data_IF_533016272972
#
_entry.id   IF_533016272972
#
_cell.length_a   1.000
_cell.length_b   1.000
_cell.length_c   1.000
_cell.angle_alpha   90.00
_cell.angle_beta   90.00
_cell.angle_gamma   90.00
#
_symmetry.space_group_name_H-M   'P 1'
#
loop_
_entity.id
_entity.type
_entity.pdbx_description
1 polymer ?
#
# COMPACT_ATOMS: atom_id res chain seq x y z
N UNK A 1 41.62 -15.10 -30.78
CA UNK A 1 40.05 -15.30 -30.54
C UNK A 1 39.34 -13.82 -30.13
N UNK A 2 37.74 -13.45 -30.51
CA UNK A 2 37.69 -12.43 -29.98
C UNK A 2 36.59 -13.33 -28.77
N UNK A 3 36.42 -12.97 -27.70
CA UNK A 3 35.62 -13.55 -26.87
C UNK A 3 34.05 -12.78 -27.16
N UNK A 4 32.73 -13.23 -27.70
CA UNK A 4 32.10 -12.95 -27.11
C UNK A 4 31.02 -12.33 -25.95
N UNK A 5 31.20 -11.12 -25.94
CA UNK A 5 30.24 -10.66 -24.60
C UNK A 5 28.74 -10.72 -24.83
N UNK A 6 28.59 -11.39 -24.13
CA UNK A 6 26.93 -11.84 -23.22
C UNK A 6 26.46 -10.37 -23.10
N UNK A 7 25.47 -9.63 -24.56
CA UNK A 7 24.48 -8.88 -23.80
C UNK A 7 23.80 -9.58 -22.66
N UNK A 8 23.19 -8.15 -21.71
CA UNK A 8 22.26 -8.43 -20.70
C UNK A 8 21.57 -8.07 -21.24
N UNK A 9 19.43 -9.14 -21.16
CA UNK A 9 18.69 -8.90 -21.78
C UNK A 9 18.16 -7.14 -21.08
N UNK A 10 18.49 -6.55 -20.26
CA UNK A 10 18.79 -5.41 -19.47
C UNK A 10 19.30 -4.14 -20.58
N UNK A 11 20.12 -4.59 -21.70
CA UNK A 11 20.89 -3.64 -22.27
C UNK A 11 20.24 -3.76 -23.78
N UNK A 12 18.82 -4.38 -24.08
CA UNK A 12 18.82 -4.21 -25.44
C UNK A 12 17.85 -3.43 -25.24
N UNK A 13 17.97 -1.85 -26.11
CA UNK A 13 17.14 -1.11 -26.42
C UNK A 13 16.03 -1.37 -27.00
N UNK A 14 14.65 -1.11 -26.29
CA UNK A 14 13.15 -1.15 -27.29
C UNK A 14 12.93 -0.81 -28.35
N UNK A 15 13.52 0.32 -28.79
CA UNK A 15 13.94 0.21 -29.92
C UNK A 15 14.45 -0.23 -31.37
N UNK A 16 15.27 -1.05 -30.52
CA UNK A 16 16.11 -1.99 -31.34
C UNK A 16 15.93 -3.05 -31.66
N UNK A 17 14.48 -3.81 -31.00
CA UNK A 17 13.60 -4.87 -30.89
C UNK A 17 13.00 -4.80 -32.45
N UNK A 18 13.76 -5.46 -33.34
CA UNK A 18 12.61 -5.78 -34.60
C UNK A 18 11.75 -6.05 -34.43
N UNK A 19 10.22 -6.00 -34.75
CA UNK A 19 9.49 -6.69 -34.65
C UNK A 19 9.14 -8.24 -34.70
N UNK A 20 8.86 -8.49 -33.62
CA UNK A 20 9.61 -10.11 -33.51
C UNK A 20 8.35 -11.20 -35.12
N UNK A 21 9.36 -12.41 -35.26
CA UNK A 21 8.88 -12.90 -36.42
C UNK A 21 7.42 -14.07 -35.66
N UNK A 22 6.56 -14.95 -36.04
CA UNK A 22 5.07 -14.57 -36.50
C UNK A 22 5.15 -14.91 -34.95
N UNK A 23 4.58 -13.93 -34.13
CA UNK A 23 4.27 -13.68 -32.49
C UNK A 23 3.00 -15.32 -32.60
N UNK A 24 3.29 -15.87 -31.65
CA UNK A 24 2.20 -17.20 -31.17
C UNK A 24 1.36 -16.21 -30.79
N UNK A 25 0.47 -16.71 -31.95
CA UNK A 25 -0.79 -16.20 -32.09
C UNK A 25 -2.00 -16.48 -31.17
N UNK A 26 -1.67 -17.09 -30.38
CA UNK A 26 -2.26 -17.84 -28.94
C UNK A 26 -2.04 -16.84 -28.09
N UNK A 27 -1.51 -16.29 -27.82
CA UNK A 27 -1.18 -15.12 -26.69
C UNK A 27 -1.35 -14.05 -26.80
N UNK A 28 -2.23 -13.41 -27.58
CA UNK A 28 -2.83 -12.10 -27.82
C UNK A 28 -4.06 -12.56 -28.34
N UNK A 29 -4.83 -12.97 -27.61
CA UNK A 29 -6.68 -13.07 -27.66
C UNK A 29 -6.67 -11.49 -28.24
N UNK A 30 -6.93 -12.05 -29.68
CA UNK A 30 -7.48 -11.00 -30.61
C UNK A 30 -7.51 -9.83 -30.02
N UNK A 31 -7.20 -8.72 -30.39
CA UNK A 31 -7.68 -7.43 -30.30
C UNK A 31 -8.99 -7.29 -31.34
N UNK A 32 -10.06 -7.56 -30.76
CA UNK A 32 -11.13 -7.95 -30.92
C UNK A 32 -11.85 -6.82 -31.72
N UNK A 33 -11.31 -6.04 -32.64
CA UNK A 33 -11.99 -4.50 -32.91
C UNK A 33 -11.64 -3.42 -31.78
N UNK A 34 -10.87 -3.81 -30.70
CA UNK A 34 -10.56 -2.73 -29.95
C UNK A 34 -9.75 -1.93 -30.32
N UNK A 35 -9.26 -0.91 -30.00
CA UNK A 35 -7.97 0.02 -29.99
C UNK A 35 -6.42 -0.63 -29.36
N UNK A 36 -5.78 -0.28 -29.40
CA UNK A 36 -4.49 -0.80 -28.34
C UNK A 36 -4.92 -0.25 -27.40
N UNK A 37 -4.82 0.98 -26.93
CA UNK A 37 -5.17 1.86 -25.77
C UNK A 37 -6.18 0.94 -24.74
N UNK A 38 -7.20 0.30 -25.65
CA UNK A 38 -8.40 0.05 -24.98
C UNK A 38 -8.22 -1.42 -24.52
N UNK A 39 -7.24 -2.37 -25.77
CA UNK A 39 -6.91 -3.47 -24.91
C UNK A 39 -5.83 -3.50 -23.47
N UNK A 40 -4.90 -2.39 -23.36
CA UNK A 40 -3.82 -1.79 -22.59
C UNK A 40 -4.51 -1.73 -21.24
N UNK A 41 -5.67 -0.78 -21.66
CA UNK A 41 -6.19 -0.15 -20.49
C UNK A 41 -7.04 -1.45 -19.57
N UNK A 42 -8.01 -2.17 -20.08
CA UNK A 42 -8.91 -3.22 -19.76
C UNK A 42 -7.79 -4.33 -18.96
N UNK A 43 -6.67 -4.54 -19.90
CA UNK A 43 -5.56 -5.58 -19.03
C UNK A 43 -5.06 -5.02 -17.66
N UNK A 44 -4.83 -3.96 -17.60
CA UNK A 44 -4.28 -2.97 -16.34
C UNK A 44 -5.79 -2.87 -15.45
N UNK A 45 -6.89 -3.14 -16.04
CA UNK A 45 -7.71 -3.29 -15.33
C UNK A 45 -8.15 -4.44 -14.46
N UNK A 46 -7.71 -5.09 -15.38
CA UNK A 46 -7.89 -6.98 -14.93
C UNK A 46 -7.17 -7.04 -14.27
N UNK A 47 -6.04 -6.95 -14.21
CA UNK A 47 -4.91 -6.77 -13.29
C UNK A 47 -5.08 -6.18 -11.42
N UNK A 48 -5.74 -4.94 -11.81
CA UNK A 48 -6.16 -4.30 -10.68
C UNK A 48 -7.12 -5.17 -10.09
N UNK A 49 -7.70 -5.78 -10.39
CA UNK A 49 -8.82 -6.50 -9.62
C UNK A 49 -8.65 -7.38 -9.22
N UNK A 50 -7.74 -8.38 -9.73
CA UNK A 50 -7.03 -9.41 -9.40
C UNK A 50 -6.27 -9.73 -8.36
N UNK A 51 -5.22 -8.34 -8.02
CA UNK A 51 -4.83 -7.77 -6.93
C UNK A 51 -5.33 -7.56 -5.17
N UNK A 52 -6.32 -6.86 -6.12
CA UNK A 52 -7.28 -6.31 -4.97
C UNK A 52 -7.80 -7.35 -4.06
N UNK A 53 -7.57 -8.71 -5.15
CA UNK A 53 -8.80 -9.78 -4.68
C UNK A 53 -7.90 -10.50 -3.90
N UNK A 54 -6.28 -11.17 -4.29
CA UNK A 54 -5.30 -11.61 -3.83
C UNK A 54 -5.02 -10.72 -2.34
N UNK A 55 -5.22 -9.50 -2.12
CA UNK A 55 -5.12 -8.89 -1.22
C UNK A 55 -6.14 -8.77 0.13
N UNK A 56 -7.53 -9.65 -0.35
CA UNK A 56 -8.41 -9.66 0.33
C UNK A 56 -8.63 -11.07 1.06
N UNK A 57 -7.85 -12.06 -0.14
CA UNK A 57 -7.84 -13.46 0.74
C UNK A 57 -6.33 -13.37 1.60
N UNK A 58 -5.17 -12.40 1.64
CA UNK A 58 -4.54 -12.49 2.46
C UNK A 58 -5.17 -11.91 3.70
N UNK A 59 -5.91 -11.05 3.64
CA UNK A 59 -6.68 -10.34 4.98
C UNK A 59 -7.41 -11.00 5.80
N UNK A 60 -8.16 -12.07 4.79
CA UNK A 60 -8.96 -13.37 5.91
C UNK A 60 -7.63 -14.43 6.14
N UNK A 61 -6.79 -14.66 5.10
CA UNK A 61 -5.61 -15.53 6.17
C UNK A 61 -4.77 -14.68 7.41
N UNK A 62 -4.53 -13.61 7.61
CA UNK A 62 -4.40 -12.99 8.41
C UNK A 62 -5.26 -13.15 9.65
N UNK A 63 -6.69 -12.99 8.98
CA UNK A 63 -7.42 -12.77 10.41
C UNK A 63 -7.92 -14.52 11.23
N UNK A 64 -7.30 -15.16 10.48
CA UNK A 64 -7.52 -16.58 10.63
C UNK A 64 -6.33 -17.86 11.27
N UNK A 65 -5.09 -16.85 11.10
CA UNK A 65 -3.88 -16.60 11.98
C UNK A 65 -3.78 -15.99 13.64
N UNK A 66 -3.23 -16.96 14.40
CA UNK A 66 -2.94 -16.45 15.75
C UNK A 66 -2.34 -14.72 15.61
N UNK A 67 -2.90 -13.75 16.44
CA UNK A 67 -1.87 -12.21 16.11
C UNK A 67 -0.34 -12.73 16.56
N UNK A 68 0.39 -11.81 16.08
CA UNK A 68 1.83 -12.34 15.38
C UNK A 68 2.34 -12.62 14.41
N UNK A 69 1.48 -14.02 14.05
CA UNK A 69 2.27 -14.90 13.46
C UNK A 69 1.95 -14.76 11.88
N UNK A 70 1.06 -14.29 11.67
CA UNK A 70 0.70 -13.39 9.91
C UNK A 70 1.98 -13.58 9.01
N UNK A 71 3.17 -12.21 9.83
CA UNK A 71 4.45 -12.19 8.87
C UNK A 71 5.60 -13.70 8.99
N UNK A 72 5.39 -13.79 10.31
CA UNK A 72 6.49 -15.34 10.17
C UNK A 72 5.88 -16.24 8.27
N UNK A 73 4.61 -16.54 8.87
CA UNK A 73 4.06 -17.30 8.03
C UNK A 73 4.19 -17.19 6.41
N UNK A 74 3.56 -16.10 6.43
CA UNK A 74 3.92 -15.39 4.61
C UNK A 74 4.93 -15.37 4.02
N UNK A 75 6.07 -15.28 5.07
CA UNK A 75 7.55 -15.55 4.88
C UNK A 75 8.31 -16.72 4.62
N UNK A 76 7.51 -17.70 5.49
CA UNK A 76 8.16 -18.75 5.20
C UNK A 76 7.45 -19.26 3.47
N UNK A 77 6.49 -19.21 3.48
CA UNK A 77 5.46 -19.68 2.39
C UNK A 77 6.30 -18.98 1.00
N UNK A 78 6.70 -17.67 1.18
CA UNK A 78 7.31 -17.27 0.27
C UNK A 78 8.73 -17.87 0.22
N UNK A 79 9.59 -18.04 0.93
CA UNK A 79 11.19 -18.83 0.68
C UNK A 79 10.56 -20.19 0.29
N UNK A 80 9.58 -21.10 0.41
CA UNK A 80 9.33 -22.09 0.19
C UNK A 80 8.51 -22.56 -1.17
N UNK A 81 8.76 -21.18 -1.85
CA UNK A 81 8.02 -21.36 -3.10
C UNK A 81 6.72 -21.29 -3.43
N UNK A 82 6.05 -21.36 -2.31
CA UNK A 82 4.91 -22.01 -2.51
C UNK A 82 3.99 -20.67 -2.49
N UNK A 83 4.54 -19.50 -2.74
CA UNK A 83 4.00 -18.51 -3.18
C UNK A 83 5.17 -17.79 -3.80
N UNK A 84 5.56 -18.40 -5.16
CA UNK A 84 6.48 -18.02 -6.05
C UNK A 84 6.16 -16.91 -7.02
N UNK A 85 5.29 -16.17 -6.98
CA UNK A 85 5.08 -14.96 -8.00
C UNK A 85 4.56 -13.76 -6.73
N UNK A 86 4.66 -13.84 -5.31
CA UNK A 86 4.43 -12.76 -4.48
C UNK A 86 5.48 -12.29 -3.62
N UNK A 87 6.07 -11.33 -3.55
CA UNK A 87 6.93 -10.75 -2.83
C UNK A 87 6.33 -9.98 -1.21
N UNK A 88 6.47 -9.88 -0.07
CA UNK A 88 6.11 -9.75 0.90
C UNK A 88 5.57 -7.93 0.63
N UNK A 89 6.49 -7.20 -0.30
CA UNK A 89 6.48 -6.34 -0.77
C UNK A 89 4.70 -5.67 -1.55
N UNK A 90 4.71 -6.48 -2.49
CA UNK A 90 3.69 -6.93 -3.07
C UNK A 90 2.70 -7.29 -2.52
N UNK A 91 2.69 -8.37 -1.25
CA UNK A 91 1.24 -8.79 -0.27
C UNK A 91 1.08 -7.90 0.44
N UNK A 92 1.62 -6.62 0.92
CA UNK A 92 1.63 -5.29 1.62
C UNK A 92 1.03 -4.13 1.16
N UNK A 93 1.37 -4.45 0.20
CA UNK A 93 0.49 -3.56 -1.26
C UNK A 93 -0.97 -4.04 -1.64
N UNK A 94 -0.77 -4.90 -1.37
CA UNK A 94 -2.21 -5.45 -2.49
C UNK A 94 -3.19 -5.50 -1.03
N UNK A 95 -2.60 -6.10 0.23
CA UNK A 95 -3.92 -6.28 1.86
C UNK A 95 -3.81 -4.65 1.57
N UNK A 96 -2.91 -3.54 1.76
CA UNK A 96 -3.38 -2.20 1.81
C UNK A 96 -4.48 -1.52 1.36
N UNK A 97 -4.56 -1.72 0.01
CA UNK A 97 -5.57 -1.52 -0.80
C UNK A 97 -7.06 -1.61 -0.80
N UNK A 98 -6.77 -3.73 -0.59
CA UNK A 98 -8.10 -3.81 0.01
C UNK A 98 -8.55 -3.81 0.93
N UNK A 99 -7.71 -3.16 2.18
CA UNK A 99 -8.47 -2.80 3.51
C UNK A 99 -8.65 -1.72 3.37
N UNK A 100 -8.65 -0.88 3.06
CA UNK A 100 -9.10 0.29 2.42
C UNK A 100 -10.25 0.27 1.80
N UNK A 101 -10.44 -0.86 0.81
CA UNK A 101 -12.18 -0.48 0.36
C UNK A 101 -12.86 -1.36 1.08
N UNK A 102 -12.06 -2.66 1.93
CA UNK A 102 -12.68 -3.38 2.82
C UNK A 102 -13.80 -2.36 4.32
N UNK A 103 -12.40 -1.32 4.54
CA UNK A 103 -13.46 -0.20 5.66
C UNK A 103 -13.95 0.71 5.18
N UNK A 104 -14.15 0.99 3.80
CA UNK A 104 -15.35 1.82 3.38
C UNK A 104 -14.05 3.33 3.43
N UNK A 105 -12.66 2.71 3.21
CA UNK A 105 -12.01 4.66 3.30
C UNK A 105 -11.72 5.38 1.78
N UNK A 106 -11.95 4.73 0.42
CA UNK A 106 -11.88 4.35 -0.53
C UNK A 106 -13.24 3.59 -0.46
N UNK A 107 -14.11 4.29 -1.75
CA UNK A 107 -14.97 3.10 -2.67
C UNK A 107 -14.62 2.67 -3.96
N UNK A 108 -15.12 1.13 -4.51
CA UNK A 108 -14.55 0.69 -5.85
C UNK A 108 -14.13 1.63 -6.76
N UNK A 109 -15.20 2.80 -7.09
CA UNK A 109 -15.38 4.09 -8.19
C UNK A 109 -14.33 4.81 -7.63
N UNK A 110 -14.19 4.87 -6.51
CA UNK A 110 -13.16 6.22 -6.40
C UNK A 110 -11.54 5.77 -6.11
N UNK A 111 -11.61 4.57 -6.70
CA UNK A 111 -9.78 4.01 -6.62
C UNK A 111 -9.41 4.14 -8.04
N UNK A 112 -8.23 4.93 -8.14
CA UNK A 112 -7.52 5.36 -8.84
C UNK A 112 -7.14 3.81 -9.89
N UNK A 113 -6.99 3.81 -11.20
CA UNK A 113 -7.58 2.64 -12.03
C UNK A 113 -5.95 2.19 -12.43
N UNK A 114 -4.54 3.38 -11.93
CA UNK A 114 -3.03 2.56 -11.93
C UNK A 114 -3.22 2.27 -10.38
N UNK A 115 -2.54 0.73 -10.98
CA UNK A 115 -1.96 0.14 -9.33
C UNK A 115 -1.21 0.82 -8.50
N UNK A 116 -0.50 1.61 -8.82
CA UNK A 116 0.35 2.32 -8.29
C UNK A 116 0.14 3.71 -7.17
N UNK A 117 -0.73 4.46 -8.57
CA UNK A 117 -1.62 5.60 -7.63
C UNK A 117 -2.13 4.70 -6.63
N UNK A 118 -3.42 4.03 -7.20
CA UNK A 118 -4.62 2.92 -5.81
C UNK A 118 -3.70 2.58 -4.87
N UNK A 119 -2.02 2.06 -4.52
CA UNK A 119 -1.20 1.95 -3.29
C UNK A 119 -1.49 3.27 -2.73
N UNK A 120 -0.53 4.42 -3.35
CA UNK A 120 -0.66 5.39 -3.06
C UNK A 120 -1.37 5.92 -1.98
N UNK A 121 -2.67 6.25 -2.80
CA UNK A 121 -3.71 6.72 -2.03
C UNK A 121 -4.23 6.33 -0.94
N UNK A 122 -4.57 5.01 -0.99
CA UNK A 122 -4.85 4.07 0.13
C UNK A 122 -3.63 3.77 0.87
N UNK A 123 -2.42 4.24 1.13
CA UNK A 123 -1.47 4.00 1.98
C UNK A 123 -1.39 5.93 2.59
N UNK A 124 -1.83 6.88 2.50
CA UNK A 124 -2.46 7.48 3.05
C UNK A 124 -3.22 7.38 4.60
N UNK A 125 -2.84 8.27 5.29
CA UNK A 125 -3.61 8.56 6.95
C UNK A 125 -4.74 8.92 6.58
N UNK A 126 -5.62 8.20 7.94
CA UNK A 126 -7.18 8.83 7.45
C UNK A 126 -7.25 10.34 7.28
N UNK A 127 -6.12 11.02 8.31
CA UNK A 127 -6.53 12.63 8.07
C UNK A 127 -6.00 13.24 6.42
N UNK A 128 -4.53 12.31 5.76
CA UNK A 128 -4.31 12.71 4.38
C UNK A 128 -5.42 12.64 3.79
N UNK A 129 -6.17 11.73 4.11
CA UNK A 129 -6.90 10.87 2.96
C UNK A 129 -8.41 11.89 2.76
N UNK A 130 -9.20 12.35 3.97
CA UNK A 130 -10.00 13.79 4.58
C UNK A 130 -9.62 14.72 3.45
N UNK A 131 -8.50 15.25 3.66
CA UNK A 131 -7.27 16.41 2.84
C UNK A 131 -7.48 16.24 1.55
N UNK A 132 -7.16 14.68 1.36
CA UNK A 132 -7.31 14.01 -0.05
C UNK A 132 -8.57 14.44 -0.95
N UNK A 133 -9.47 13.87 -0.13
CA UNK A 133 -10.89 14.07 -0.88
C UNK A 133 -11.25 15.74 -1.10
N UNK A 134 -11.15 16.45 0.17
CA UNK A 134 -11.17 18.18 0.10
C UNK A 134 -10.74 18.24 -1.60
N UNK A 135 -9.28 18.17 -1.56
CA UNK A 135 -8.83 18.27 -2.87
C UNK A 135 -9.09 17.54 -4.18
N UNK A 136 -10.37 17.23 -4.16
CA UNK A 136 -10.44 16.32 -5.28
C UNK A 136 -9.57 15.14 -5.99
N UNK A 137 -8.79 14.64 -4.96
CA UNK A 137 -7.63 13.78 -5.16
C UNK A 137 -8.21 12.84 -4.97
N UNK A 138 -8.99 11.84 -4.67
CA UNK A 138 -9.93 10.77 -4.23
C UNK A 138 -10.61 10.71 -5.93
N UNK A 139 -10.44 10.23 -6.90
CA UNK A 139 -11.10 9.65 -7.98
C UNK A 139 -10.12 8.87 -8.78
N UNK A 140 -11.36 8.49 -9.89
CA UNK A 140 -10.44 6.98 -10.40
C UNK A 140 -9.21 7.12 -11.59
N UNK A 141 -9.26 9.02 -12.09
CA UNK A 141 -8.67 9.03 -13.37
C UNK A 141 -7.40 10.18 -12.62
N UNK A 142 -6.87 10.06 -10.97
CA UNK A 142 -6.06 10.61 -10.34
C UNK A 142 -4.67 9.65 -10.99
N UNK A 143 -3.51 10.35 -11.43
CA UNK A 143 -2.77 9.77 -11.44
C UNK A 143 -1.64 9.72 -10.72
N UNK A 144 -0.30 8.74 -10.40
CA UNK A 144 -0.06 8.54 -9.75
C UNK A 144 1.12 9.75 -9.31
N UNK A 145 1.81 10.78 -10.10
CA UNK A 145 2.26 12.00 -9.96
C UNK A 145 1.88 12.69 -9.36
N UNK A 146 0.17 13.48 -9.51
CA UNK A 146 -0.38 14.33 -8.74
C UNK A 146 -0.10 13.84 -6.95
N UNK A 147 -0.67 12.32 -6.88
CA UNK A 147 -0.64 11.99 -5.32
C UNK A 147 0.71 12.43 -4.83
N UNK A 148 1.80 11.51 -5.64
CA UNK A 148 3.56 11.83 -5.25
C UNK A 148 3.37 13.73 -4.89
N UNK A 149 3.10 14.42 -5.57
CA UNK A 149 2.98 15.39 -5.48
C UNK A 149 2.46 15.98 -4.00
N UNK A 150 1.00 15.92 -3.80
CA UNK A 150 0.50 15.41 -2.92
C UNK A 150 0.89 15.37 -1.54
N UNK A 151 1.52 13.88 -1.18
CA UNK A 151 2.48 13.32 -0.31
C UNK A 151 3.59 14.25 0.28
N UNK A 152 4.60 14.93 -1.27
CA UNK A 152 5.26 15.96 -0.70
C UNK A 152 5.24 16.94 -0.36
N UNK A 153 4.18 17.43 -0.57
CA UNK A 153 3.69 18.99 0.25
C UNK A 153 3.12 18.23 1.13
N UNK A 154 2.36 17.17 1.85
CA UNK A 154 1.86 17.08 3.24
C UNK A 154 2.87 16.89 4.22
N UNK A 155 4.26 16.63 3.38
CA UNK A 155 5.46 15.98 4.73
C UNK A 155 6.30 16.86 4.49
N UNK A 156 6.66 17.89 3.34
CA UNK A 156 7.04 18.88 3.22
C UNK A 156 7.24 19.76 4.73
N UNK A 157 8.83 19.87 5.43
CA UNK A 157 8.93 20.63 6.68
C UNK A 157 7.96 22.03 6.49
N UNK A 158 6.99 22.50 7.29
CA UNK A 158 6.04 23.53 7.30
C UNK A 158 7.06 24.56 7.90
N UNK A 159 7.38 25.57 7.02
CA UNK A 159 7.88 26.63 7.90
C UNK A 159 7.36 26.99 9.55
N UNK A 160 8.46 27.62 9.97
CA UNK A 160 8.00 27.12 11.66
C UNK A 160 6.92 27.80 11.95
N UNK A 161 6.36 26.91 12.77
CA UNK A 161 4.58 26.94 13.05
C UNK A 161 4.96 28.43 13.88
N UNK A 162 3.70 29.21 13.73
CA UNK A 162 2.74 30.07 14.71
C UNK A 162 2.67 29.48 15.82
N UNK A 163 2.90 30.55 16.62
CA UNK A 163 2.88 30.45 18.68
C UNK A 163 2.10 29.19 18.79
N UNK A 164 1.00 29.18 17.83
CA UNK A 164 -0.10 27.78 18.40
C UNK A 164 0.33 26.44 18.33
N UNK A 165 1.19 25.81 17.49
CA UNK A 165 2.08 24.06 17.50
C UNK A 165 2.60 24.39 19.10
N UNK A 166 3.44 25.38 19.14
CA UNK A 166 3.66 25.13 20.80
C UNK A 166 3.09 25.02 22.11
N UNK A 167 2.00 25.95 22.03
CA UNK A 167 1.17 25.66 23.13
C UNK A 167 0.45 24.30 22.74
N UNK A 168 0.00 24.09 21.57
CA UNK A 168 -0.85 22.20 21.79
C UNK A 168 0.29 21.14 21.62
N UNK A 169 1.44 21.39 21.59
CA UNK A 169 2.25 20.33 21.76
C UNK A 169 2.74 20.11 24.03
N UNK A 170 2.99 21.44 24.21
CA UNK A 170 2.80 21.84 26.12
C UNK A 170 1.24 20.79 26.76
N UNK A 171 0.15 21.04 25.53
CA UNK A 171 -1.56 20.63 26.23
C UNK A 171 -1.22 18.93 26.27
N UNK A 172 -0.35 18.20 25.02
CA UNK A 172 -0.42 16.94 25.24
C UNK A 172 0.66 16.67 26.00
N UNK A 173 1.58 17.35 26.04
CA UNK A 173 2.75 16.97 27.40
C UNK A 173 1.90 16.59 28.60
N UNK A 174 1.14 17.46 28.92
CA UNK A 174 0.21 17.51 30.31
C UNK A 174 -0.48 16.19 30.69
N UNK A 175 -1.17 16.32 29.14
CA UNK A 175 -2.07 15.25 29.38
C UNK A 175 -1.42 13.87 29.26
N UNK A 176 -0.37 13.47 28.77
CA UNK A 176 0.53 12.05 28.98
C UNK A 176 1.24 12.33 30.29
N UNK A 177 1.57 13.13 30.71
CA UNK A 177 2.18 13.42 32.13
C UNK A 177 0.95 12.87 33.47
N UNK A 178 0.16 13.05 32.85
CA UNK A 178 -1.30 13.21 34.17
C UNK A 178 -1.91 11.68 33.71
N UNK A 179 -1.92 11.08 32.38
CA UNK A 179 -2.06 9.64 32.30
C UNK A 179 -0.64 8.73 33.02
N UNK A 180 0.10 9.01 33.25
CA UNK A 180 1.20 8.69 33.60
C UNK A 180 0.78 8.22 35.14
N UNK A 181 0.37 9.34 35.28
CA UNK A 181 0.49 9.14 37.18
C UNK A 181 -0.96 8.58 37.72
N UNK A 182 -2.03 8.76 37.00
CA UNK A 182 -3.07 7.67 37.13
C UNK A 182 -2.82 6.42 36.64
N UNK A 183 -1.65 5.95 35.84
CA UNK A 183 -1.71 4.44 35.91
C UNK A 183 -0.29 4.38 36.66
N UNK A 184 0.28 5.08 37.00
CA UNK A 184 0.98 4.73 38.38
C UNK A 184 0.52 4.59 39.77
N UNK A 185 -0.28 5.49 39.89
CA UNK A 185 -1.11 4.98 41.20
C UNK A 185 -1.97 3.59 40.89
N UNK A 186 -2.81 3.08 39.94
CA UNK A 186 -3.34 2.17 39.75
C UNK A 186 -2.40 0.63 40.25
N UNK A 187 -1.48 1.54 39.33
CA UNK A 187 -0.51 -0.10 39.50
C UNK A 187 -0.04 -0.36 41.22
N UNK A 188 0.25 0.93 42.26
CA UNK A 188 0.13 0.72 43.70
C UNK A 188 -0.97 -0.05 44.18
N UNK A 189 -2.07 0.60 43.79
CA UNK A 189 -3.14 -0.40 44.38
C UNK A 189 -3.42 -1.71 44.06
N UNK A 190 -3.09 -1.91 43.03
CA UNK A 190 -3.00 -3.50 42.26
C UNK A 190 -2.13 -4.28 43.17
N UNK A 191 -0.73 -3.66 43.18
CA UNK A 191 0.36 -4.57 44.01
C UNK A 191 -0.01 -3.85 45.66
N UNK A 192 -0.81 -3.63 46.23
CA UNK A 192 -1.20 -3.76 47.30
C UNK A 192 -2.06 -4.90 47.47
N UNK A 193 -3.05 -4.83 46.96
CA UNK A 193 -4.38 -5.99 46.54
C UNK A 193 -3.69 -7.28 46.53
N UNK A 194 -2.26 -7.23 45.41
CA UNK A 194 -1.55 -8.90 45.49
C UNK A 194 -1.09 -8.73 46.54
N UNK A 195 -0.44 -8.21 47.56
CA UNK A 195 -0.15 -8.39 49.25
C UNK A 195 -0.96 -9.01 50.23
N UNK A 196 -2.00 -8.18 49.65
CA UNK A 196 -2.87 -8.64 50.65
C UNK A 196 -3.61 -10.19 50.60
N UNK A 197 -3.45 -10.67 49.02
CA UNK A 197 -4.17 -11.98 48.63
C UNK A 197 -3.12 -13.24 49.15
N UNK A 198 -1.72 -12.54 49.26
CA UNK A 198 -0.41 -13.27 49.80
C UNK A 198 -0.14 -13.59 51.46
#
# INVERSE_FOLDING_TARGET
MRKATKTAVSDIRFDDIQAPGPVITGAIKTLAGESFEDAINRLLEESRERFVLVGEVLLDWKASVPHGQFVKLINDRIKSGALRNLSYQSANRYMTVAAALRNGFVGPDELPKESEAAYLLTSLKEDELKIAKQEGLVRPTVRKSELTAFRKRLRAPSPPPSTDRRAELLREIKRAMNEKRHWAERLAELEAELAALS
#
